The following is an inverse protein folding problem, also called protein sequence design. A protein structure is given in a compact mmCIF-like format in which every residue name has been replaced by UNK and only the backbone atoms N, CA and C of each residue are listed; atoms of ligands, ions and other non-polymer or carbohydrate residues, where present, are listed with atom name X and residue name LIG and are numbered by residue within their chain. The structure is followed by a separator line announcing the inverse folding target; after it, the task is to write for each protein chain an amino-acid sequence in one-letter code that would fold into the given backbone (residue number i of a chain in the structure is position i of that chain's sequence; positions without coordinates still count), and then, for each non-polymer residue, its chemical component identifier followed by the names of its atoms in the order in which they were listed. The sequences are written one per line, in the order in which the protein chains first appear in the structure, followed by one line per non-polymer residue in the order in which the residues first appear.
data_IF_655067229375
#
_entry.id   IF_655067229375
#
_cell.length_a   1.000
_cell.length_b   1.000
_cell.length_c   1.000
_cell.angle_alpha   90.00
_cell.angle_beta   90.00
_cell.angle_gamma   90.00
#
_symmetry.space_group_name_H-M   'P 1'
#
loop_
_entity.id
_entity.type
_entity.pdbx_description
1 polymer ?
#
# COMPACT_ATOMS: atom_id res chain seq x y z
N UNK A 1 65.13 47.23 -36.93
CA UNK A 1 65.75 46.11 -36.80
C UNK A 1 65.31 46.06 -35.57
N UNK A 2 64.32 45.19 -34.72
CA UNK A 2 64.02 44.87 -33.49
C UNK A 2 63.24 43.90 -32.89
N UNK A 3 63.06 42.92 -32.37
CA UNK A 3 62.92 41.51 -32.57
C UNK A 3 61.46 41.56 -32.17
N UNK A 4 60.54 39.91 -32.65
CA UNK A 4 59.51 39.61 -31.91
C UNK A 4 59.64 38.86 -30.97
N UNK A 5 58.89 38.88 -29.83
CA UNK A 5 58.30 38.00 -28.55
C UNK A 5 57.26 38.16 -28.27
N UNK A 6 56.13 36.99 -28.82
CA UNK A 6 54.94 37.17 -27.65
C UNK A 6 55.23 35.97 -26.32
N UNK A 7 54.11 36.42 -25.53
CA UNK A 7 53.97 35.81 -24.33
C UNK A 7 52.51 35.50 -24.36
N UNK A 8 51.96 34.05 -24.25
CA UNK A 8 51.68 33.53 -23.49
C UNK A 8 50.30 33.64 -22.99
N UNK A 9 49.02 32.99 -24.09
CA UNK A 9 47.11 32.46 -23.53
C UNK A 9 47.63 31.28 -22.70
N UNK A 10 47.35 31.70 -21.57
CA UNK A 10 46.98 30.65 -20.37
C UNK A 10 45.52 30.39 -20.42
N UNK A 11 45.95 28.93 -21.06
CA UNK A 11 44.66 28.16 -21.43
C UNK A 11 44.61 26.80 -20.55
N UNK A 12 44.26 26.88 -18.96
CA UNK A 12 43.89 26.24 -17.82
C UNK A 12 42.68 25.96 -17.61
N UNK A 13 41.72 25.95 -18.10
CA UNK A 13 39.99 26.01 -18.02
C UNK A 13 39.50 25.20 -18.62
N UNK A 14 39.93 24.31 -19.86
CA UNK A 14 39.22 23.30 -20.47
C UNK A 14 39.65 22.15 -19.83
N UNK A 15 40.66 21.97 -19.49
CA UNK A 15 40.87 20.48 -18.63
C UNK A 15 40.13 20.35 -17.31
N UNK A 16 40.07 21.30 -16.84
CA UNK A 16 39.07 20.55 -15.66
C UNK A 16 37.82 20.85 -15.85
N UNK A 17 36.97 21.34 -17.10
CA UNK A 17 35.81 21.31 -17.22
C UNK A 17 35.45 19.71 -18.07
N UNK A 18 36.40 19.19 -18.94
CA UNK A 18 36.31 17.91 -19.35
C UNK A 18 36.44 16.57 -18.33
N UNK A 19 37.22 17.06 -17.04
CA UNK A 19 37.57 15.91 -16.07
C UNK A 19 36.23 15.81 -14.95
N UNK A 20 35.47 17.32 -14.92
CA UNK A 20 34.05 17.12 -14.12
C UNK A 20 32.74 16.73 -15.05
N UNK A 21 33.00 16.85 -16.49
CA UNK A 21 31.70 16.03 -17.37
C UNK A 21 32.02 14.92 -17.28
N UNK A 22 33.31 14.01 -17.21
CA UNK A 22 33.40 12.70 -17.00
C UNK A 22 33.31 11.59 -16.15
N UNK A 23 33.41 12.62 -14.67
CA UNK A 23 32.83 12.46 -13.71
C UNK A 23 31.60 12.25 -13.46
N UNK A 24 30.90 13.24 -13.91
CA UNK A 24 29.01 13.06 -14.05
C UNK A 24 28.77 12.11 -15.13
N UNK A 25 29.47 12.26 -15.91
CA UNK A 25 28.65 11.00 -16.85
C UNK A 25 28.98 9.52 -16.44
N UNK A 26 30.32 8.77 -15.67
CA UNK A 26 30.57 7.99 -15.05
C UNK A 26 29.33 7.79 -13.66
N UNK A 27 29.04 8.72 -13.11
CA UNK A 27 27.87 8.47 -12.20
C UNK A 27 26.81 8.68 -12.62
N UNK A 28 26.51 8.97 -13.78
CA UNK A 28 25.09 8.70 -14.00
C UNK A 28 24.85 7.36 -14.86
N UNK A 29 26.18 6.61 -15.36
CA UNK A 29 26.50 5.53 -16.36
C UNK A 29 26.29 4.16 -14.91
N UNK A 30 26.76 4.74 -13.69
CA UNK A 30 26.83 3.68 -12.48
C UNK A 30 25.29 3.67 -11.38
N UNK A 31 24.38 4.81 -11.33
CA UNK A 31 22.88 4.76 -11.58
C UNK A 31 22.24 3.78 -11.95
N UNK A 32 22.58 3.65 -13.39
CA UNK A 32 21.68 2.73 -13.96
C UNK A 32 21.78 1.17 -13.39
N UNK A 33 21.55 1.41 -12.31
CA UNK A 33 21.56 -0.42 -11.91
C UNK A 33 20.13 -0.73 -12.27
N UNK A 34 20.25 -1.80 -13.12
CA UNK A 34 18.74 -2.35 -13.43
C UNK A 34 17.21 -2.22 -13.27
N UNK A 35 16.56 -1.74 -14.42
CA UNK A 35 15.60 -1.42 -13.98
C UNK A 35 14.51 -2.22 -14.03
N UNK A 36 14.93 -3.32 -13.92
CA UNK A 36 13.93 -4.80 -13.91
C UNK A 36 13.68 -5.34 -12.51
N UNK A 37 14.77 -4.87 -11.56
CA UNK A 37 14.07 -4.98 -9.67
C UNK A 37 13.47 -3.47 -9.12
N UNK A 38 12.05 -3.65 -10.18
CA UNK A 38 10.83 -2.75 -9.34
C UNK A 38 9.94 -4.18 -8.34
N UNK A 39 10.07 -3.42 -7.57
CA UNK A 39 9.59 -4.03 -6.61
C UNK A 39 7.84 -4.03 -7.01
N UNK A 40 7.36 -4.49 -8.41
CA UNK A 40 5.81 -4.42 -8.42
C UNK A 40 5.80 -5.87 -7.90
N UNK A 41 4.50 -5.41 -6.74
CA UNK A 41 3.66 -6.33 -6.03
C UNK A 41 2.29 -7.04 -6.77
N UNK A 42 2.42 -6.94 -8.10
CA UNK A 42 1.66 -7.49 -8.43
C UNK A 42 2.51 -7.79 -10.13
N UNK A 43 2.58 -8.90 -10.47
CA UNK A 43 3.04 -9.96 -11.61
C UNK A 43 1.54 -10.49 -13.20
N UNK A 44 2.25 -9.52 -13.98
CA UNK A 44 0.86 -9.86 -14.39
C UNK A 44 1.47 -11.39 -15.27
N UNK A 45 0.08 -11.84 -14.60
CA UNK A 45 0.24 -13.39 -15.73
C UNK A 45 0.79 -13.69 -16.95
N UNK A 46 1.91 -14.31 -17.43
CA UNK A 46 2.25 -14.43 -18.69
C UNK A 46 1.74 -16.11 -18.55
N UNK A 47 1.83 -16.67 -20.05
CA UNK A 47 1.61 -18.19 -20.23
C UNK A 47 2.08 -18.20 -21.20
N UNK A 48 3.06 -19.56 -21.13
CA UNK A 48 4.12 -19.87 -22.88
C UNK A 48 3.05 -20.34 -23.81
N UNK A 49 3.01 -19.98 -24.79
CA UNK A 49 1.96 -20.36 -26.02
C UNK A 49 2.12 -21.86 -26.28
N UNK A 50 3.22 -22.32 -25.91
CA UNK A 50 3.47 -24.25 -26.86
C UNK A 50 2.82 -25.15 -25.60
N UNK A 51 2.92 -24.61 -24.30
CA UNK A 51 2.65 -25.52 -23.25
C UNK A 51 1.77 -25.45 -21.92
N UNK A 52 1.22 -23.46 -22.60
CA UNK A 52 0.61 -23.35 -21.45
C UNK A 52 1.07 -22.99 -20.37
N UNK A 53 2.39 -23.09 -19.56
CA UNK A 53 3.16 -22.95 -18.78
C UNK A 53 3.37 -21.36 -17.97
N UNK A 54 3.08 -21.05 -16.77
CA UNK A 54 3.03 -19.92 -16.13
C UNK A 54 4.71 -19.59 -17.10
N UNK A 55 4.59 -18.30 -17.11
CA UNK A 55 6.16 -17.54 -17.55
C UNK A 55 6.60 -17.27 -16.20
N UNK A 56 7.69 -17.22 -16.03
CA UNK A 56 8.64 -16.61 -14.84
C UNK A 56 8.19 -15.09 -14.24
N UNK A 57 8.41 -14.08 -15.06
CA UNK A 57 7.73 -13.06 -15.14
C UNK A 57 7.01 -12.81 -15.57
N UNK A 58 6.18 -11.31 -16.12
CA UNK A 58 5.22 -10.58 -17.33
C UNK A 58 5.85 -11.45 -18.95
N UNK A 59 4.39 -11.79 -19.77
CA UNK A 59 4.95 -11.21 -21.05
C UNK A 59 5.05 -10.32 -21.52
N UNK A 60 6.12 -10.00 -22.12
CA UNK A 60 6.83 -8.82 -22.74
C UNK A 60 6.73 -8.58 -24.32
N UNK A 61 6.12 -7.63 -24.65
CA UNK A 61 6.24 -8.26 -26.23
C UNK A 61 5.75 -9.85 -26.78
N UNK A 62 5.74 -10.56 -26.53
CA UNK A 62 4.95 -11.56 -26.87
C UNK A 62 6.30 -12.78 -26.56
N UNK A 63 7.15 -11.98 -25.49
CA UNK A 63 7.84 -13.03 -25.39
C UNK A 63 8.33 -13.28 -23.91
N UNK A 64 8.40 -13.89 -22.86
CA UNK A 64 8.68 -14.50 -21.49
C UNK A 64 9.90 -15.34 -21.06
N UNK A 65 10.65 -15.44 -19.91
CA UNK A 65 11.26 -16.78 -19.55
C UNK A 65 10.86 -17.58 -19.21
N UNK A 66 10.94 -18.51 -19.53
CA UNK A 66 10.00 -20.06 -18.89
C UNK A 66 10.73 -21.23 -18.36
N UNK A 67 10.59 -21.79 -17.17
CA UNK A 67 10.98 -22.52 -16.83
C UNK A 67 12.20 -22.62 -15.74
N UNK A 68 13.28 -23.38 -15.30
CA UNK A 68 14.49 -23.55 -15.08
C UNK A 68 15.79 -23.02 -15.59
N UNK A 69 15.25 -23.37 -16.99
CA UNK A 69 16.99 -22.96 -17.73
C UNK A 69 16.23 -20.83 -18.24
N UNK A 70 15.40 -20.47 -17.83
CA UNK A 70 15.06 -19.39 -18.13
C UNK A 70 14.88 -19.02 -19.61
N UNK A 71 14.55 -19.81 -20.62
CA UNK A 71 14.59 -19.70 -22.05
C UNK A 71 13.99 -19.00 -22.65
N UNK A 72 13.77 -17.55 -23.19
CA UNK A 72 12.98 -16.63 -24.18
C UNK A 72 12.27 -17.57 -24.74
N UNK A 73 11.19 -17.53 -24.66
CA UNK A 73 9.60 -18.44 -25.34
C UNK A 73 8.61 -17.53 -25.45
N UNK A 74 7.86 -17.91 -26.58
CA UNK A 74 6.67 -16.83 -26.69
C UNK A 74 5.78 -17.38 -26.23
N UNK A 75 5.48 -16.32 -25.57
CA UNK A 75 3.84 -15.71 -24.85
C UNK A 75 2.63 -15.34 -24.91
N UNK A 76 1.79 -15.44 -24.00
CA UNK A 76 0.50 -14.52 -24.10
C UNK A 76 0.56 -13.42 -23.00
N UNK A 77 -0.17 -12.60 -22.58
CA UNK A 77 -0.56 -11.85 -21.38
C UNK A 77 -1.97 -12.45 -21.12
N UNK A 78 -1.98 -12.91 -20.30
CA UNK A 78 -3.30 -13.29 -19.85
C UNK A 78 -4.73 -12.07 -19.29
N UNK A 79 -3.89 -11.02 -19.31
CA UNK A 79 -4.82 -10.04 -18.48
C UNK A 79 -4.97 -10.12 -17.13
N UNK A 80 -4.91 -11.12 -16.44
CA UNK A 80 -4.94 -11.22 -15.09
C UNK A 80 -3.78 -10.81 -14.22
N UNK A 81 -4.08 -9.83 -13.13
CA UNK A 81 -3.41 -9.94 -12.19
C UNK A 81 -3.09 -10.69 -10.91
N UNK A 82 -1.86 -11.80 -11.12
CA UNK A 82 -1.75 -12.63 -9.74
C UNK A 82 -1.41 -11.46 -8.56
N UNK A 83 -1.53 -12.13 -7.32
CA UNK A 83 -1.21 -11.75 -6.00
C UNK A 83 0.56 -12.21 -5.76
N UNK A 84 0.92 -11.82 -5.07
CA UNK A 84 2.26 -11.35 -4.62
C UNK A 84 2.13 -13.25 -3.82
N UNK A 85 3.17 -14.28 -4.58
CA UNK A 85 2.77 -15.14 -3.94
C UNK A 85 4.13 -15.16 -2.90
N UNK A 86 3.60 -16.34 -1.71
CA UNK A 86 4.24 -16.43 -0.73
C UNK A 86 5.22 -17.49 -0.69
N UNK A 87 6.13 -17.80 -0.37
CA UNK A 87 7.37 -18.56 -0.26
C UNK A 87 6.69 -19.31 1.14
N UNK A 88 6.96 -20.73 1.32
CA UNK A 88 6.77 -21.65 1.83
C UNK A 88 7.32 -21.39 3.22
N UNK A 89 8.96 -21.39 3.20
CA UNK A 89 9.94 -21.70 4.09
C UNK A 89 9.98 -20.01 4.04
N UNK A 90 10.49 -19.88 5.81
CA UNK A 90 10.88 -18.41 6.37
C UNK A 90 12.32 -18.73 6.45
N UNK A 91 12.45 -19.11 5.10
CA UNK A 91 14.28 -18.79 4.64
C UNK A 91 14.05 -16.77 4.84
N UNK A 92 15.50 -16.71 4.05
CA UNK A 92 15.42 -15.19 4.40
C UNK A 92 14.13 -13.93 3.32
N UNK A 93 13.53 -14.95 2.73
CA UNK A 93 12.24 -14.10 1.76
C UNK A 93 11.13 -14.54 2.12
N UNK A 94 10.10 -13.57 2.26
CA UNK A 94 8.62 -13.92 2.74
C UNK A 94 7.79 -14.08 1.69
N UNK A 95 8.45 -13.82 0.15
CA UNK A 95 8.12 -13.24 -1.02
C UNK A 95 8.43 -13.71 -2.70
N UNK A 96 7.52 -14.02 -3.49
CA UNK A 96 8.36 -14.77 -4.58
C UNK A 96 8.15 -13.32 -5.59
N UNK A 97 9.62 -13.33 -5.96
CA UNK A 97 9.61 -12.05 -7.18
C UNK A 97 9.35 -12.56 -8.84
N UNK A 98 8.84 -14.06 -8.64
CA UNK A 98 8.53 -14.28 -9.80
C UNK A 98 6.79 -14.81 -9.71
N UNK A 99 6.20 -15.24 -10.95
CA UNK A 99 4.78 -15.97 -10.54
C UNK A 99 5.44 -17.56 -9.99
N UNK A 100 4.45 -17.89 -9.04
CA UNK A 100 4.28 -19.50 -9.00
C UNK A 100 4.00 -20.54 -9.70
N UNK A 101 4.60 -21.10 -9.45
CA UNK A 101 4.41 -22.36 -10.91
C UNK A 101 4.80 -23.64 -10.67
N UNK A 102 4.57 -24.99 -11.31
CA UNK A 102 5.42 -25.99 -11.40
C UNK A 102 7.01 -25.95 -11.59
N UNK A 103 7.08 -25.07 -13.09
CA UNK A 103 8.44 -25.12 -13.60
C UNK A 103 9.29 -26.52 -14.29
N UNK A 104 8.50 -27.54 -14.64
CA UNK A 104 9.10 -28.61 -14.76
C UNK A 104 8.96 -30.08 -13.18
N UNK A 105 8.93 -29.06 -12.24
CA UNK A 105 8.27 -29.87 -11.28
C UNK A 105 6.99 -30.60 -10.41
N UNK A 106 7.38 -31.68 -9.51
CA UNK A 106 6.25 -31.89 -8.84
C UNK A 106 5.72 -30.98 -8.10
N UNK A 107 6.57 -29.91 -7.28
CA UNK A 107 6.42 -28.91 -6.86
C UNK A 107 5.97 -27.30 -7.47
N UNK A 108 5.48 -26.57 -6.83
CA UNK A 108 5.44 -25.15 -7.16
C UNK A 108 6.93 -24.39 -6.18
N UNK A 109 7.46 -23.54 -7.35
CA UNK A 109 8.23 -22.70 -6.90
C UNK A 109 7.89 -20.82 -7.09
N UNK A 110 9.04 -20.80 -6.97
CA UNK A 110 9.23 -19.22 -7.52
C UNK A 110 10.49 -18.44 -7.09
N UNK A 111 10.78 -17.58 -7.84
CA UNK A 111 12.47 -17.12 -7.34
C UNK A 111 12.32 -15.86 -6.60
N UNK A 112 13.14 -16.18 -5.09
CA UNK A 112 13.33 -15.43 -3.92
C UNK A 112 13.98 -13.77 -3.85
N UNK A 113 14.90 -14.07 -4.91
CA UNK A 113 16.34 -13.19 -4.55
C UNK A 113 16.98 -13.01 -6.14
N UNK A 114 17.80 -11.88 -6.17
CA UNK A 114 18.61 -12.04 -7.46
C UNK A 114 19.49 -12.90 -7.94
N UNK A 115 20.26 -13.70 -6.80
CA UNK A 115 21.13 -14.39 -6.44
C UNK A 115 20.28 -16.12 -7.43
N UNK A 116 19.51 -16.02 -8.13
CA UNK A 116 19.19 -17.10 -8.40
C UNK A 116 18.51 -18.50 -7.30
N UNK A 117 17.98 -17.81 -6.47
CA UNK A 117 17.20 -18.49 -5.49
C UNK A 117 16.31 -18.55 -5.82
N UNK A 118 15.66 -20.30 -5.52
CA UNK A 118 14.60 -20.67 -5.55
C UNK A 118 13.75 -20.82 -4.57
N UNK A 119 12.49 -20.53 -3.54
CA UNK A 119 11.64 -21.43 -2.74
C UNK A 119 10.20 -22.08 -2.99
N UNK A 120 9.68 -22.87 -2.65
CA UNK A 120 8.49 -23.68 -2.23
C UNK A 120 7.39 -22.47 -2.52
N UNK A 121 6.61 -22.17 -2.90
CA UNK A 121 5.27 -21.62 -2.99
C UNK A 121 3.99 -22.40 -3.35
N UNK A 122 2.65 -21.33 -3.76
CA UNK A 122 1.63 -22.22 -4.00
C UNK A 122 0.94 -20.79 -4.87
N UNK A 123 0.68 -21.43 -6.04
CA UNK A 123 -0.05 -20.93 -7.24
C UNK A 123 -1.49 -20.80 -6.77
N UNK A 124 -2.26 -21.92 -5.84
CA UNK A 124 -3.35 -21.67 -5.66
C UNK A 124 -3.82 -20.61 -4.42
N UNK A 125 -3.92 -18.96 -5.10
CA UNK A 125 -4.50 -18.38 -4.22
C UNK A 125 -6.17 -17.92 -4.35
N UNK A 126 -6.96 -18.23 -5.27
CA UNK A 126 -7.88 -18.23 -5.21
C UNK A 126 -9.10 -18.47 -4.53
N UNK A 127 -8.87 -20.09 -4.32
CA UNK A 127 -10.09 -20.46 -3.06
C UNK A 127 -10.16 -19.70 -1.59
N UNK A 128 -9.90 -18.77 -1.65
CA UNK A 128 -10.29 -18.28 -0.32
C UNK A 128 -12.10 -18.58 0.00
N UNK A 129 -12.19 -19.71 0.43
CA UNK A 129 -13.18 -20.38 1.01
C UNK A 129 -12.80 -19.78 2.46
N UNK A 130 -13.45 -19.35 2.82
CA UNK A 130 -13.82 -19.43 4.65
C UNK A 130 -14.65 -20.53 4.81
N UNK A 131 -13.67 -21.29 5.28
CA UNK A 131 -14.28 -22.42 6.12
C UNK A 131 -14.18 -22.41 7.74
N UNK A 132 -15.85 -22.40 7.79
CA UNK A 132 -16.08 -22.72 9.24
C UNK A 132 -15.56 -23.42 9.51
N UNK A 133 -14.99 -23.65 10.43
CA UNK A 133 -14.33 -25.20 11.39
C UNK A 133 -14.11 -25.41 13.08
N UNK A 134 -15.14 -26.41 13.41
CA UNK A 134 -14.16 -26.52 14.74
C UNK A 134 -12.87 -26.88 15.22
N UNK A 135 -12.33 -26.47 16.09
CA UNK A 135 -10.61 -27.00 16.65
C UNK A 135 -11.17 -27.05 17.96
N UNK A 136 -9.92 -28.05 18.20
CA UNK A 136 -9.64 -28.87 19.77
C UNK A 136 -8.68 -27.29 19.83
N UNK A 137 -8.97 -27.53 21.52
CA UNK A 137 -8.36 -26.60 22.36
C UNK A 137 -6.39 -26.30 21.79
N UNK A 138 -6.26 -27.91 21.66
CA UNK A 138 -4.99 -27.81 21.05
C UNK A 138 -4.06 -27.22 19.97
N UNK A 139 -5.38 -26.86 18.85
CA UNK A 139 -5.25 -26.33 17.48
C UNK A 139 -5.73 -27.06 16.72
N UNK A 140 -5.68 -28.50 17.16
CA UNK A 140 -6.14 -29.55 15.33
C UNK A 140 -7.56 -29.00 15.11
N UNK A 141 -7.17 -29.14 13.66
CA UNK A 141 -9.03 -29.37 13.24
C UNK A 141 -9.84 -30.33 13.58
N UNK A 142 -11.50 -29.62 13.69
CA UNK A 142 -11.88 -31.08 13.50
C UNK A 142 -12.50 -31.17 12.21
N UNK A 143 -12.99 -33.04 12.29
CA UNK A 143 -13.10 -33.34 11.11
C UNK A 143 -14.74 -33.58 10.94
N UNK A 144 -15.67 -33.21 12.33
CA UNK A 144 -17.11 -33.34 12.71
C UNK A 144 -17.38 -32.21 13.58
N UNK A 145 -18.45 -32.17 13.87
CA UNK A 145 -19.14 -31.24 14.92
C UNK A 145 -18.58 -31.65 16.42
N UNK A 146 -18.44 -30.26 17.21
CA UNK A 146 -17.85 -30.39 18.29
C UNK A 146 -19.50 -30.81 19.16
N UNK A 147 -19.27 -32.28 19.56
CA UNK A 147 -20.53 -32.19 20.56
C UNK A 147 -20.78 -33.03 21.79
N UNK A 148 -20.64 -33.23 22.91
CA UNK A 148 -20.53 -33.58 24.48
C UNK A 148 -20.32 -34.88 24.27
N UNK A 149 -20.62 -36.04 23.46
CA UNK A 149 -20.31 -37.08 23.48
C UNK A 149 -20.84 -38.11 24.38
N UNK A 150 -21.53 -37.67 25.36
CA UNK A 150 -21.61 -38.10 26.88
C UNK A 150 -20.91 -37.74 27.95
N UNK A 151 -19.56 -36.31 27.74
CA UNK A 151 -18.98 -36.05 28.92
C UNK A 151 -19.85 -34.53 29.03
N UNK A 152 -19.10 -34.22 29.46
CA UNK A 152 -19.01 -32.75 30.35
C UNK A 152 -18.66 -31.73 29.55
N UNK A 153 -17.49 -32.09 28.11
CA UNK A 153 -16.77 -31.14 27.53
C UNK A 153 -17.26 -31.69 26.31
N UNK A 154 -17.22 -30.50 25.03
CA UNK A 154 -17.42 -30.62 23.67
C UNK A 154 -16.36 -31.57 23.24
N UNK A 155 -16.19 -32.49 22.43
CA UNK A 155 -15.43 -33.30 21.54
C UNK A 155 -15.74 -33.45 20.13
N UNK A 156 -14.41 -33.37 19.15
CA UNK A 156 -14.56 -33.99 17.77
C UNK A 156 -13.44 -34.87 17.71
N UNK A 157 -14.16 -35.52 16.50
CA UNK A 157 -12.53 -36.82 15.65
C UNK A 157 -11.73 -35.31 15.40
N UNK A 158 -10.53 -35.78 15.53
CA UNK A 158 -9.45 -34.50 14.45
C UNK A 158 -9.17 -35.30 13.10
N UNK A 159 -8.62 -34.41 12.48
CA UNK A 159 -8.28 -34.73 10.94
C UNK A 159 -6.87 -35.67 11.24
N UNK A 160 -6.11 -35.18 11.83
CA UNK A 160 -4.89 -36.14 12.67
C UNK A 160 -4.92 -37.50 11.61
N UNK A 161 -3.35 -37.93 11.41
CA UNK A 161 -3.26 -39.46 11.14
C UNK A 161 -3.78 -41.09 12.48
N UNK A 162 -4.53 -40.19 13.65
CA UNK A 162 -4.72 -41.10 14.54
C UNK A 162 -5.87 -40.78 14.67
N UNK A 163 -6.57 -40.28 13.39
CA UNK A 163 -8.20 -40.09 13.78
C UNK A 163 -8.66 -39.81 15.38
N UNK A 164 -7.38 -39.00 16.19
CA UNK A 164 -7.85 -38.90 17.61
C UNK A 164 -8.96 -37.77 17.97
N UNK A 165 -9.73 -38.46 19.44
CA UNK A 165 -10.29 -37.56 20.01
C UNK A 165 -9.69 -36.25 20.70
N UNK A 166 -10.11 -35.07 20.05
CA UNK A 166 -9.65 -33.93 21.08
C UNK A 166 -11.13 -33.03 21.57
N UNK A 167 -10.38 -32.78 22.72
CA UNK A 167 -11.30 -31.60 23.36
C UNK A 167 -11.85 -30.31 22.53
N UNK A 168 -12.72 -30.11 21.92
CA UNK A 168 -12.98 -28.61 20.96
C UNK A 168 -13.17 -27.67 22.05
N UNK A 169 -12.48 -26.08 21.24
CA UNK A 169 -13.20 -24.98 21.74
C UNK A 169 -14.08 -25.08 21.60
N UNK A 170 -15.38 -24.64 22.33
CA UNK A 170 -17.15 -24.32 21.66
C UNK A 170 -16.68 -23.05 20.51
N UNK A 171 -15.61 -22.48 19.93
CA UNK A 171 -15.30 -21.41 18.64
C UNK A 171 -15.75 -22.16 17.71
N UNK A 172 -16.60 -21.76 16.69
CA UNK A 172 -16.62 -21.89 15.48
C UNK A 172 -15.53 -20.85 14.71
N UNK A 173 -14.79 -21.56 14.20
CA UNK A 173 -13.41 -20.24 13.61
C UNK A 173 -13.93 -19.97 12.06
N UNK A 174 -14.21 -19.07 11.68
CA UNK A 174 -13.76 -18.50 10.35
C UNK A 174 -12.46 -18.56 9.47
N UNK A 175 -11.93 -19.40 9.25
CA UNK A 175 -9.93 -19.29 8.65
C UNK A 175 -10.32 -19.33 6.43
N UNK A 176 -9.27 -18.73 6.41
CA UNK A 176 -8.91 -18.62 5.05
C UNK A 176 -8.61 -20.08 4.71
N UNK A 177 -9.13 -20.73 4.00
CA UNK A 177 -7.95 -21.94 3.60
C UNK A 177 -6.92 -21.72 2.79
N UNK A 178 -5.75 -22.52 3.48
CA UNK A 178 -4.55 -22.43 2.80
C UNK A 178 -4.04 -23.46 2.05
N UNK A 179 -3.36 -23.41 1.32
CA UNK A 179 -2.61 -25.21 0.34
C UNK A 179 -1.33 -25.29 0.92
N UNK A 180 -1.41 -26.29 0.81
CA UNK A 180 0.75 -26.61 0.52
C UNK A 180 1.35 -26.80 -1.27
N UNK A 181 2.78 -27.16 -0.71
CA UNK A 181 3.69 -26.31 -1.52
C UNK A 181 2.99 -27.10 -3.03
N UNK A 182 2.31 -28.79 -3.16
CA UNK A 182 2.01 -29.18 -4.36
C UNK A 182 0.07 -28.94 -4.44
N UNK A 183 -0.32 -28.08 -3.87
CA UNK A 183 -1.67 -27.31 -3.90
C UNK A 183 -2.86 -28.32 -3.50
N UNK A 184 -2.32 -28.78 -2.50
CA UNK A 184 -3.72 -29.52 -1.37
C UNK A 184 -3.85 -28.84 -0.48
N UNK A 185 -5.31 -28.36 -0.50
CA UNK A 185 -6.08 -27.46 0.36
C UNK A 185 -5.53 -28.57 1.81
N UNK A 186 -5.26 -27.50 2.95
CA UNK A 186 -4.78 -27.52 4.59
C UNK A 186 -5.77 -28.01 5.22
N UNK A 187 -6.34 -28.86 5.90
CA UNK A 187 -7.33 -29.35 6.49
C UNK A 187 -7.12 -28.45 8.72
N UNK A 188 -5.77 -27.98 8.28
CA UNK A 188 -6.45 -26.95 9.75
C UNK A 188 -5.76 -25.52 9.50
N UNK A 189 -4.99 -24.45 9.85
CA UNK A 189 -4.55 -23.64 9.97
C UNK A 189 -2.96 -23.68 9.58
N UNK A 190 -2.58 -22.74 8.14
CA UNK A 190 -1.26 -22.41 7.74
C UNK A 190 -0.30 -22.06 9.29
N UNK A 191 0.24 -22.45 10.04
CA UNK A 191 0.91 -22.36 11.18
C UNK A 191 1.75 -22.70 11.37
N UNK A 192 2.97 -21.49 11.76
CA UNK A 192 4.24 -21.99 12.31
C UNK A 192 4.87 -22.67 13.16
N UNK A 193 5.31 -23.61 12.73
CA UNK A 193 6.28 -24.96 13.33
C UNK A 193 7.66 -24.59 13.46
N UNK A 194 8.13 -24.11 14.47
CA UNK A 194 9.46 -24.50 15.07
C UNK A 194 9.76 -25.83 15.63
N UNK A 195 10.53 -26.52 14.62
CA UNK A 195 11.00 -27.79 15.18
C UNK A 195 12.32 -27.34 15.90
N UNK A 196 12.44 -28.08 17.02
CA UNK A 196 13.07 -28.10 18.54
C UNK A 196 14.85 -27.87 18.00
N UNK A 197 14.76 -26.76 18.88
CA UNK A 197 16.46 -26.83 19.21
C UNK A 197 17.41 -26.67 18.14
N UNK A 198 17.14 -27.28 17.24
CA UNK A 198 18.85 -27.24 16.06
C UNK A 198 18.25 -26.92 14.66
N UNK A 199 17.25 -26.56 14.68
CA UNK A 199 16.66 -26.10 12.76
C UNK A 199 16.47 -24.59 12.85
N UNK A 200 17.91 -23.91 12.19
CA UNK A 200 17.45 -22.16 12.39
C UNK A 200 16.34 -21.87 11.30
N UNK A 201 15.60 -22.75 10.86
CA UNK A 201 14.29 -21.98 10.09
C UNK A 201 12.84 -22.67 10.41
N UNK A 202 12.02 -21.61 10.56
CA UNK A 202 10.42 -22.16 10.60
C UNK A 202 9.95 -22.43 9.50
N UNK A 203 8.86 -23.24 9.79
CA UNK A 203 8.43 -23.61 8.14
C UNK A 203 6.77 -23.25 8.80
N UNK A 204 6.40 -22.63 8.24
CA UNK A 204 4.77 -22.79 7.86
C UNK A 204 4.03 -23.98 7.47
N UNK A 205 3.31 -24.72 8.23
CA UNK A 205 3.07 -26.23 7.58
C UNK A 205 1.11 -26.22 7.87
N UNK A 206 0.88 -27.13 7.67
CA UNK A 206 -0.30 -27.81 7.50
C UNK A 206 -0.76 -28.85 7.11
N UNK A 207 -1.61 -30.23 8.00
CA UNK A 207 -2.13 -30.98 7.81
C UNK A 207 -3.16 -31.22 6.43
N UNK A 208 -2.39 -32.27 5.53
CA UNK A 208 -3.56 -32.10 4.21
C UNK A 208 -3.94 -33.59 4.02
N UNK A 209 -4.96 -34.22 2.97
CA UNK A 209 -5.30 -35.20 2.58
C UNK A 209 -4.58 -36.44 2.31
N UNK A 210 -3.35 -35.42 2.04
CA UNK A 210 -1.95 -36.96 1.96
C UNK A 210 -1.69 -36.75 3.17
N UNK A 211 -2.11 -36.92 4.09
CA UNK A 211 -1.16 -37.77 5.87
C UNK A 211 0.05 -37.09 5.57
N UNK A 212 0.56 -36.26 5.36
CA UNK A 212 2.29 -35.53 5.53
C UNK A 212 1.91 -34.19 5.56
N UNK A 213 2.60 -33.24 6.89
CA UNK A 213 2.87 -32.06 7.59
C UNK A 213 3.71 -31.52 5.81
N UNK A 214 2.98 -30.98 5.22
CA UNK A 214 3.43 -30.54 4.18
C UNK A 214 3.32 -28.65 4.50
N UNK A 215 4.48 -28.20 3.94
CA UNK A 215 4.84 -27.10 4.05
C UNK A 215 3.67 -26.03 2.88
N UNK A 216 3.14 -25.08 3.85
CA UNK A 216 2.28 -24.37 3.72
C UNK A 216 2.37 -22.94 3.27
N UNK A 217 2.01 -21.96 2.48
CA UNK A 217 1.95 -20.55 2.44
C UNK A 217 0.45 -19.82 3.39
N UNK A 218 0.64 -18.98 3.92
CA UNK A 218 -0.22 -18.31 4.99
C UNK A 218 -1.12 -17.99 3.96
N UNK A 219 -2.50 -17.49 3.95
CA UNK A 219 -3.32 -16.99 3.25
C UNK A 219 -2.83 -15.19 3.26
N UNK A 220 -2.85 -14.60 2.11
CA UNK A 220 -2.55 -13.00 2.33
C UNK A 220 -4.03 -12.54 3.46
N UNK A 221 -3.16 -12.26 4.35
CA UNK A 221 -3.85 -10.88 6.09
C UNK A 221 -5.50 -11.84 5.83
N UNK A 222 -6.47 -11.75 6.96
CA UNK A 222 -7.18 -11.47 7.30
C UNK A 222 -8.08 -10.25 7.24
N UNK A 223 -9.04 -9.85 6.50
CA UNK A 223 -9.63 -8.30 6.83
C UNK A 223 -10.06 -8.32 8.58
N UNK A 224 -9.67 -9.17 9.04
CA UNK A 224 -9.73 -8.45 10.97
C UNK A 224 -8.48 -7.86 11.17
N UNK A 225 -7.15 -8.79 10.76
CA UNK A 225 -5.86 -8.11 11.13
C UNK A 225 -5.54 -7.13 10.07
N UNK A 226 -5.94 -7.22 9.12
CA UNK A 226 -6.15 -5.32 8.17
C UNK A 226 -7.23 -4.09 9.44
N UNK A 227 -8.00 -4.61 9.58
CA UNK A 227 -8.67 -3.99 10.56
C UNK A 227 -8.31 -3.35 12.20
N UNK A 228 -7.24 -4.32 13.11
CA UNK A 228 -6.26 -3.79 13.51
C UNK A 228 -5.38 -3.44 13.29
N UNK A 229 -4.51 -3.02 12.01
CA UNK A 229 -3.64 -1.94 11.66
C UNK A 229 -4.36 -1.11 11.32
N UNK A 230 -5.48 -0.79 11.04
CA UNK A 230 -5.65 0.47 10.29
C UNK A 230 -6.85 1.46 11.56
N UNK A 231 -6.49 -0.18 12.92
CA UNK A 231 -7.03 0.84 14.08
C UNK A 231 -6.01 2.02 14.81
N UNK A 232 -4.59 1.56 14.88
CA UNK A 232 -3.53 2.27 15.49
C UNK A 232 -3.18 3.32 15.62
N UNK A 233 -4.13 4.40 14.58
CA UNK A 233 -3.66 5.92 14.53
C UNK A 233 -4.60 6.64 15.70
N UNK A 234 -4.06 7.25 16.39
CA UNK A 234 -4.48 7.72 17.53
C UNK A 234 -5.23 8.96 16.82
N UNK A 235 -5.89 9.27 17.86
CA UNK A 235 -7.60 10.57 17.81
C UNK A 235 -6.46 11.82 18.90
N UNK A 236 -5.61 12.51 17.77
CA UNK A 236 -5.22 13.86 18.60
C UNK A 236 -5.34 15.00 17.55
N UNK A 237 -6.23 15.98 17.98
CA UNK A 237 -6.68 16.95 17.19
C UNK A 237 -6.02 18.17 17.84
N UNK A 238 -5.15 18.88 17.52
CA UNK A 238 -4.83 20.40 17.53
C UNK A 238 -3.53 20.61 17.07
N UNK A 239 -3.45 21.80 16.23
CA UNK A 239 -2.44 22.30 15.61
C UNK A 239 -3.24 23.98 15.76
N UNK A 240 -1.77 24.59 16.27
CA UNK A 240 -1.86 26.01 16.29
C UNK A 240 -2.09 26.35 14.93
N UNK A 241 -3.47 27.54 14.65
CA UNK A 241 -3.56 28.21 13.46
C UNK A 241 -2.39 28.76 12.77
N UNK A 242 -1.95 28.61 11.36
CA UNK A 242 -1.03 29.77 10.88
C UNK A 242 -1.46 31.16 10.65
N UNK A 243 -0.59 31.62 12.07
CA UNK A 243 -1.08 32.81 11.95
C UNK A 243 -0.87 33.76 10.48
N UNK A 244 -2.77 34.50 10.73
CA UNK A 244 -3.19 35.00 9.46
C UNK A 244 -2.27 36.35 9.84
N UNK A 245 -1.30 36.89 8.99
CA UNK A 245 -0.13 38.24 9.31
C UNK A 245 -1.40 39.20 9.10
N UNK A 246 -1.67 39.61 10.17
CA UNK A 246 -2.13 41.09 10.35
C UNK A 246 -0.73 42.09 10.01
N UNK A 247 -1.08 43.05 8.96
CA UNK A 247 -0.05 44.28 8.79
C UNK A 247 1.07 45.07 9.56
N UNK A 248 0.77 44.51 10.55
CA UNK A 248 2.09 44.54 11.09
C UNK A 248 3.43 44.42 11.21
N UNK A 249 4.47 45.67 11.03
CA UNK A 249 5.76 45.56 10.04
C UNK A 249 6.85 44.58 11.28
N UNK A 250 6.83 43.96 11.89
CA UNK A 250 7.87 43.19 12.33
C UNK A 250 7.65 41.39 11.96
N UNK A 251 8.54 41.01 11.69
CA UNK A 251 9.06 39.45 11.78
C UNK A 251 9.14 38.82 13.47
N UNK A 252 8.32 37.88 13.74
CA UNK A 252 8.60 37.77 15.10
C UNK A 252 10.04 36.26 14.33
N UNK A 253 11.15 36.49 15.12
CA UNK A 253 11.97 35.55 15.40
C UNK A 253 11.47 34.33 16.15
N UNK A 254 11.21 33.06 14.90
CA UNK A 254 10.93 31.62 15.65
C UNK A 254 12.02 30.85 16.83
N UNK A 255 12.81 31.48 17.36
CA UNK A 255 13.00 31.17 18.83
C UNK A 255 12.88 30.01 19.76
N UNK A 256 11.52 30.50 20.01
CA UNK A 256 11.02 29.69 21.53
C UNK A 256 9.45 28.97 21.26
N UNK A 257 9.68 27.99 20.89
CA UNK A 257 8.73 26.65 21.07
C UNK A 257 9.12 26.25 22.05
N UNK A 258 7.86 25.69 23.36
CA UNK A 258 8.30 24.89 24.07
C UNK A 258 9.11 23.25 24.49
N UNK A 259 10.09 23.11 24.11
CA UNK A 259 10.88 21.46 24.42
C UNK A 259 10.18 20.74 24.97
N UNK A 260 8.86 20.26 24.84
CA UNK A 260 8.21 19.21 25.44
C UNK A 260 8.90 17.60 25.04
N UNK A 261 10.09 17.48 25.95
CA UNK A 261 10.73 16.50 26.25
C UNK A 261 9.50 15.29 26.18
N UNK A 262 8.71 14.22 25.39
CA UNK A 262 8.45 12.90 26.09
C UNK A 262 8.20 12.27 24.49
N UNK A 263 8.62 11.21 24.79
CA UNK A 263 9.49 9.94 23.43
C UNK A 263 7.67 9.83 22.75
N UNK A 264 6.74 10.57 22.42
CA UNK A 264 5.32 10.36 21.52
C UNK A 264 5.91 10.10 19.70
N UNK A 265 5.79 8.76 19.50
CA UNK A 265 6.02 8.47 18.02
C UNK A 265 5.11 9.64 17.95
N UNK A 266 5.54 9.91 17.10
CA UNK A 266 4.89 10.90 16.22
C UNK A 266 4.17 10.32 14.89
N UNK A 267 2.74 10.87 14.66
CA UNK A 267 2.12 10.38 13.72
C UNK A 267 2.44 9.99 12.41
N UNK A 268 3.39 10.59 12.23
CA UNK A 268 4.02 10.66 10.48
C UNK A 268 5.34 8.99 10.81
N UNK A 269 5.62 8.68 12.46
CA UNK A 269 6.19 7.54 12.49
C UNK A 269 5.62 6.49 12.54
N UNK A 270 4.17 6.76 12.90
CA UNK A 270 2.81 5.49 12.98
C UNK A 270 3.15 5.25 11.52
N UNK A 271 2.45 6.35 10.72
CA UNK A 271 2.46 6.18 9.52
C UNK A 271 3.38 5.80 8.38
N UNK A 272 4.76 6.35 8.78
CA UNK A 272 5.60 5.70 8.25
C UNK A 272 6.06 4.20 8.28
N UNK A 273 6.36 3.93 9.97
CA UNK A 273 5.58 2.68 10.06
C UNK A 273 4.54 1.48 9.59
N UNK A 274 3.24 1.87 9.39
CA UNK A 274 2.31 1.61 9.01
C UNK A 274 2.14 1.37 7.17
N UNK A 275 2.71 2.25 6.91
CA UNK A 275 3.34 2.14 5.47
C UNK A 275 4.31 1.65 4.58
N UNK A 276 5.63 1.40 5.55
CA UNK A 276 6.23 0.07 5.53
C UNK A 276 5.81 -1.07 5.39
N UNK A 277 4.73 -1.27 6.56
CA UNK A 277 4.04 -2.18 7.00
C UNK A 277 3.15 -3.16 5.95
N UNK A 278 2.29 -2.08 5.62
CA UNK A 278 1.30 -2.15 4.41
C UNK A 278 2.28 -2.34 3.09
N UNK A 279 2.80 -1.85 2.85
CA UNK A 279 4.08 -2.24 1.66
C UNK A 279 4.02 -3.44 1.55
N UNK A 280 4.54 -4.30 3.14
CA UNK A 280 4.53 -5.57 3.14
C UNK A 280 3.21 -6.86 3.31
N UNK A 281 1.87 -5.75 3.46
CA UNK A 281 0.86 -6.52 3.34
C UNK A 281 0.54 -6.93 1.79
N UNK A 282 0.61 -8.24 1.17
CA UNK A 282 0.50 -8.41 0.28
C UNK A 282 -0.91 -8.02 -0.57
N UNK A 283 -2.26 -7.83 0.04
CA UNK A 283 -3.17 -7.19 -0.55
C UNK A 283 -2.94 -5.89 -0.91
N UNK A 284 -2.14 -4.96 -0.42
CA UNK A 284 -2.03 -3.81 -0.88
C UNK A 284 -1.25 -3.74 -1.93
N UNK A 285 -1.56 -3.00 -2.87
CA UNK A 285 -0.03 -2.39 -3.81
C UNK A 285 -0.19 -0.96 -3.84
N UNK A 286 1.52 -0.56 -3.48
CA UNK A 286 2.13 0.55 -3.26
C UNK A 286 2.67 0.77 -4.45
N UNK A 287 2.03 1.89 -5.16
CA UNK A 287 3.12 2.11 -6.45
C UNK A 287 3.83 4.07 -6.45
N UNK A 288 5.01 3.76 -6.97
CA UNK A 288 5.59 5.24 -6.67
C UNK A 288 5.68 5.44 -8.41
N UNK A 289 4.89 6.54 -8.49
CA UNK A 289 4.73 7.59 -9.75
C UNK A 289 6.11 8.54 -9.68
N UNK A 290 6.88 7.76 -11.01
CA UNK A 290 7.97 8.98 -11.77
C UNK A 290 7.23 10.19 -12.69
N UNK A 291 6.80 10.79 -12.51
CA UNK A 291 5.65 11.94 -13.15
C UNK A 291 5.98 13.51 -12.58
N UNK A 292 6.99 14.12 -12.89
CA UNK A 292 7.20 15.58 -12.12
C UNK A 292 5.93 16.44 -12.03
N UNK A 293 5.00 16.47 -13.24
CA UNK A 293 3.96 17.13 -13.49
C UNK A 293 2.80 16.57 -12.24
N UNK A 294 2.73 15.44 -12.18
CA UNK A 294 1.87 14.74 -10.92
C UNK A 294 2.15 15.11 -9.50
N UNK A 295 1.90 15.99 -8.59
CA UNK A 295 1.65 15.93 -7.23
C UNK A 295 2.37 14.80 -6.83
N UNK A 296 1.53 13.27 -7.09
CA UNK A 296 1.30 12.15 -6.05
C UNK A 296 2.85 11.53 -6.70
N UNK A 297 3.44 11.20 -5.78
CA UNK A 297 4.32 10.32 -6.08
C UNK A 297 4.69 8.94 -5.46
N UNK A 298 3.47 8.63 -4.46
CA UNK A 298 3.28 7.27 -4.07
C UNK A 298 1.68 7.49 -3.66
N UNK A 299 1.35 6.12 -3.94
CA UNK A 299 -0.01 5.43 -3.07
C UNK A 299 0.05 4.24 -2.73
N UNK A 300 -0.86 3.87 -1.53
CA UNK A 300 -1.08 2.58 -1.64
C UNK A 300 -2.72 2.47 -1.69
N UNK A 301 -3.30 0.79 -2.20
CA UNK A 301 -4.38 0.98 -2.38
C UNK A 301 -5.19 -0.48 -2.01
N UNK A 302 -6.03 -1.05 -1.48
CA UNK A 302 -6.14 -2.29 -1.41
C UNK A 302 -7.50 -2.59 -2.79
N UNK A 303 -6.77 -3.66 -4.25
CA UNK A 303 -7.32 -3.62 -5.18
C UNK A 303 -8.50 -3.97 -5.19
N UNK A 304 -9.81 -4.04 -5.98
CA UNK A 304 -10.95 -4.43 -5.96
C UNK A 304 -11.26 -5.80 -6.01
N UNK A 305 -9.90 -6.78 -6.79
CA UNK A 305 -10.13 -7.68 -6.73
C UNK A 305 -10.13 -8.79 -5.24
N UNK A 306 -9.45 -8.10 -4.33
CA UNK A 306 -9.50 -8.57 -2.47
C UNK A 306 -10.53 -8.43 -2.06
N UNK A 307 -11.90 -7.03 -2.06
CA UNK A 307 -12.54 -6.51 -1.77
C UNK A 307 -13.99 -7.27 -2.08
N UNK A 308 -13.69 -7.79 -3.57
CA UNK A 308 -14.74 -8.18 -4.28
C UNK A 308 -15.33 -7.73 -4.62
N UNK A 309 -15.42 -5.96 -4.94
CA UNK A 309 -16.22 -4.60 -5.02
C UNK A 309 -15.42 -3.53 -5.41
N UNK A 310 -14.65 -2.87 -4.89
CA UNK A 310 -14.38 -1.68 -4.51
C UNK A 310 -12.54 -1.68 -4.20
N UNK A 311 -11.96 -0.70 -5.42
CA UNK A 311 -10.68 -0.79 -4.98
C UNK A 311 -10.42 0.73 -4.01
N UNK A 312 -10.21 0.47 -3.08
CA UNK A 312 -9.53 1.19 -1.63
C UNK A 312 -8.43 2.12 -1.76
N UNK A 313 -8.20 3.49 -1.41
CA UNK A 313 -7.14 4.06 -1.26
C UNK A 313 -7.09 4.29 0.11
N UNK A 314 -5.80 3.42 0.62
CA UNK A 314 -5.41 3.62 1.99
C UNK A 314 -4.54 4.81 2.08
N UNK A 315 -3.49 4.77 1.48
CA UNK A 315 -2.09 6.09 1.77
C UNK A 315 -1.93 6.79 0.12
N UNK A 316 -1.82 8.13 0.66
CA UNK A 316 -1.34 9.08 -0.53
C UNK A 316 -0.55 9.86 0.08
N UNK A 317 1.02 10.23 -0.97
CA UNK A 317 1.77 10.97 -0.69
C UNK A 317 2.04 11.99 -1.77
N UNK A 318 2.24 13.11 -1.49
CA UNK A 318 2.19 13.72 -2.49
C UNK A 318 3.09 15.02 -2.49
N UNK A 319 3.92 15.35 -3.36
CA UNK A 319 4.32 17.04 -3.22
C UNK A 319 4.03 17.84 -4.11
N UNK A 320 3.60 19.09 -3.23
CA UNK A 320 3.19 19.91 -4.31
C UNK A 320 3.90 21.10 -4.50
N UNK A 321 3.99 21.46 -5.94
CA UNK A 321 5.27 22.48 -6.09
C UNK A 321 4.83 23.68 -6.80
N UNK A 322 5.30 24.73 -7.30
CA UNK A 322 4.77 25.90 -8.13
C UNK A 322 4.26 25.04 -9.76
N UNK A 323 4.82 24.34 -10.08
CA UNK A 323 4.79 23.33 -11.12
C UNK A 323 3.92 22.32 -11.48
N UNK A 324 3.51 22.17 -9.94
CA UNK A 324 2.13 20.63 -10.10
C UNK A 324 1.00 21.61 -9.90
N UNK A 325 0.85 23.09 -9.26
CA UNK A 325 -0.47 23.81 -8.96
C UNK A 325 -1.18 23.77 -10.57
N UNK A 326 -2.48 23.15 -10.38
CA UNK A 326 -3.24 23.16 -11.33
C UNK A 326 -3.83 24.73 -11.71
N UNK A 327 -3.26 25.32 -13.15
CA UNK A 327 -3.84 26.90 -13.40
C UNK A 327 -5.17 26.16 -14.24
N UNK A 328 -5.77 25.43 -14.86
CA UNK A 328 -6.81 25.08 -15.75
C UNK A 328 -8.35 24.81 -15.03
N UNK A 329 -9.30 25.02 -15.93
CA UNK A 329 -10.70 23.85 -14.62
C UNK A 329 -10.66 22.99 -14.53
N UNK A 330 -11.32 22.42 -13.75
CA UNK A 330 -11.40 20.80 -13.36
C UNK A 330 -11.97 20.43 -14.25
N UNK A 331 -10.92 18.88 -14.55
CA UNK A 331 -11.38 18.09 -15.56
C UNK A 331 -12.79 17.33 -15.28
N UNK A 332 -13.16 16.39 -16.25
CA UNK A 332 -14.61 15.57 -15.97
C UNK A 332 -13.69 14.66 -14.94
N UNK A 333 -15.16 13.62 -14.18
CA UNK A 333 -14.37 12.93 -13.41
C UNK A 333 -14.86 11.57 -14.55
N UNK A 334 -13.41 10.39 -14.56
CA UNK A 334 -13.57 9.52 -15.36
C UNK A 334 -14.94 8.57 -14.79
N UNK A 335 -15.51 8.25 -15.66
CA UNK A 335 -16.70 6.86 -15.56
C UNK A 335 -15.76 5.82 -14.31
N UNK A 336 -14.62 5.61 -14.88
CA UNK A 336 -13.71 4.20 -13.50
C UNK A 336 -13.69 4.61 -12.33
N UNK A 337 -13.58 5.79 -12.36
CA UNK A 337 -13.80 6.54 -10.63
C UNK A 337 -15.10 6.87 -10.29
N UNK A 338 -15.87 7.65 -10.88
CA UNK A 338 -17.29 7.46 -10.50
C UNK A 338 -17.82 5.99 -10.02
N UNK A 339 -17.80 5.20 -11.13
CA UNK A 339 -18.16 3.75 -10.93
C UNK A 339 -17.47 2.73 -9.48
N UNK A 340 -16.65 3.36 -8.96
CA UNK A 340 -15.49 2.68 -7.83
C UNK A 340 -15.93 3.22 -6.59
N UNK A 341 -16.48 4.71 -6.92
CA UNK A 341 -16.86 5.30 -5.49
C UNK A 341 -18.77 5.14 -5.60
N UNK A 342 -19.50 4.42 -6.04
CA UNK A 342 -20.41 3.45 -6.04
C UNK A 342 -19.77 2.14 -5.50
N UNK A 343 -19.14 1.53 -5.85
CA UNK A 343 -19.00 0.54 -5.35
C UNK A 343 -18.62 0.41 -3.73
N UNK A 344 -17.91 1.80 -3.68
CA UNK A 344 -17.73 1.74 -2.09
C UNK A 344 -18.82 2.65 -1.25
N UNK A 345 -20.22 2.50 -1.77
CA UNK A 345 -21.14 2.62 -1.12
C UNK A 345 -21.36 4.13 -0.80
N UNK A 346 -20.70 4.86 -1.77
CA UNK A 346 -21.14 6.48 -1.91
C UNK A 346 -22.63 6.68 -1.40
N UNK A 347 -22.94 7.98 -0.48
CA UNK A 347 -24.42 8.38 -0.14
C UNK A 347 -24.97 9.11 -1.27
N UNK A 348 -25.57 8.23 -2.08
CA UNK A 348 -26.45 10.02 -3.21
C UNK A 348 -27.11 10.96 -3.08
N UNK A 349 -27.98 10.36 -1.96
CA UNK A 349 -29.43 10.74 -1.31
C UNK A 349 -29.03 12.08 0.04
N UNK A 350 -29.94 12.71 0.14
CA UNK A 350 -29.64 13.95 1.52
C UNK A 350 -28.99 15.31 1.26
N UNK A 351 -29.03 15.86 2.26
CA UNK A 351 -28.27 17.59 2.54
C UNK A 351 -27.26 16.91 2.74
N UNK A 352 -26.60 16.07 3.24
CA UNK A 352 -25.23 15.78 3.13
C UNK A 352 -24.48 14.66 2.22
N UNK A 353 -25.17 14.65 1.09
CA UNK A 353 -24.82 13.48 0.77
C UNK A 353 -23.02 13.19 0.58
N UNK A 354 -22.48 12.42 0.40
CA UNK A 354 -21.22 11.89 -0.56
C UNK A 354 -20.93 12.66 -1.31
N UNK A 355 -19.66 13.13 -1.88
CA UNK A 355 -19.32 13.66 -3.02
C UNK A 355 -17.88 13.22 -3.87
N UNK A 356 -17.43 13.28 -4.81
CA UNK A 356 -16.35 12.96 -5.39
C UNK A 356 -15.07 13.65 -4.49
N UNK A 357 -14.68 13.01 -3.37
CA UNK A 357 -13.71 14.06 -2.49
C UNK A 357 -12.31 13.52 -2.72
N UNK A 358 -11.48 14.56 -3.38
CA UNK A 358 -10.12 14.54 -3.45
C UNK A 358 -9.32 14.35 -2.53
N UNK A 359 -8.73 13.06 -2.28
CA UNK A 359 -7.54 13.35 -1.05
C UNK A 359 -6.38 14.28 -1.21
N UNK A 360 -5.97 14.66 -2.38
CA UNK A 360 -5.38 15.75 -2.86
C UNK A 360 -5.89 16.76 -3.62
N UNK A 361 -6.14 17.69 -3.20
CA UNK A 361 -7.55 18.70 -3.82
C UNK A 361 -6.94 19.01 -5.53
N UNK A 362 -7.91 19.07 -6.43
CA UNK A 362 -7.70 19.34 -7.88
C UNK A 362 -6.99 20.35 -7.80
N UNK A 363 -6.58 21.39 -7.35
CA UNK A 363 -6.32 23.20 -7.26
C UNK A 363 -4.88 22.95 -6.84
N UNK A 364 -4.48 21.56 -6.25
CA UNK A 364 -2.78 21.45 -5.82
C UNK A 364 -2.83 20.55 -6.99
N UNK A 365 -3.39 20.09 -7.99
CA UNK A 365 -2.66 19.69 -9.29
C UNK A 365 -3.20 18.08 -8.89
N UNK A 366 -4.01 17.69 -7.60
CA UNK A 366 -4.70 16.36 -7.67
C UNK A 366 -5.30 15.88 -9.12
N UNK A 367 -4.91 14.25 -9.36
CA UNK A 367 -5.44 13.60 -10.48
C UNK A 367 -6.83 13.08 -10.05
N UNK A 368 -7.68 13.07 -11.31
CA UNK A 368 -8.99 12.49 -10.77
C UNK A 368 -9.07 10.78 -11.41
N UNK A 369 -7.98 10.14 -10.64
CA UNK A 369 -7.84 8.57 -10.66
C UNK A 369 -8.68 8.01 -8.72
N UNK A 370 -8.82 6.65 -9.08
CA UNK A 370 -9.51 5.74 -8.20
C UNK A 370 -8.10 5.81 -6.89
N UNK A 371 -7.21 5.82 -7.08
CA UNK A 371 -5.93 6.23 -5.72
C UNK A 371 -6.15 7.29 -5.14
N UNK A 372 -7.30 8.57 -5.85
CA UNK A 372 -6.85 9.96 -5.33
C UNK A 372 -8.19 10.33 -5.54
N UNK A 373 -9.19 9.80 -4.89
CA UNK A 373 -10.84 9.97 -4.86
C UNK A 373 -11.06 9.24 -3.92
N UNK A 374 -11.96 9.29 -3.19
CA UNK A 374 -12.99 8.75 -2.01
C UNK A 374 -14.51 9.29 -1.77
N UNK A 375 -15.32 8.23 -1.53
CA UNK A 375 -16.35 9.31 -1.00
C UNK A 375 -15.48 10.01 0.50
N UNK A 376 -16.73 11.27 0.40
CA UNK A 376 -16.00 12.61 1.15
C UNK A 376 -17.56 13.06 1.53
N UNK A 377 -18.30 13.58 2.76
CA UNK A 377 -19.12 13.73 2.61
C UNK A 377 -19.18 15.30 2.03
N UNK A 378 -20.15 15.81 1.75
CA UNK A 378 -20.37 17.33 1.28
C UNK A 378 -19.38 18.54 1.94
N UNK A 379 -20.18 18.08 3.52
CA UNK A 379 -20.25 19.01 4.63
C UNK A 379 -18.25 18.96 4.64
N UNK A 380 -17.44 17.99 4.79
CA UNK A 380 -16.35 17.50 5.07
C UNK A 380 -15.17 18.11 3.36
N UNK A 381 -16.05 17.80 2.01
CA UNK A 381 -15.38 18.39 0.88
C UNK A 381 -14.78 19.89 0.95
N UNK A 382 -16.15 20.48 1.04
CA UNK A 382 -16.30 21.91 0.71
C UNK A 382 -17.13 22.76 1.91
N UNK A 383 -17.74 22.14 2.52
CA UNK A 383 -18.32 23.01 3.85
C UNK A 383 -19.97 22.72 3.78
N UNK A 384 -20.34 23.88 4.83
CA UNK A 384 -21.45 24.10 4.62
C UNK A 384 -22.31 25.50 3.52
N UNK A 385 -23.44 24.80 3.15
CA UNK A 385 -23.96 26.07 1.85
C UNK A 385 -24.07 26.15 0.81
N UNK A 386 -24.78 26.69 -0.29
CA UNK A 386 -25.83 27.32 -0.56
C UNK A 386 -26.99 26.61 -0.05
N UNK A 387 -27.59 26.51 1.03
CA UNK A 387 -29.16 26.65 1.26
C UNK A 387 -29.84 27.60 0.67
N UNK A 388 -31.20 27.55 0.32
CA UNK A 388 -31.79 29.54 0.07
C UNK A 388 -31.95 30.13 1.92
N UNK A 389 -31.62 29.17 2.71
CA UNK A 389 -31.75 30.06 3.64
C UNK A 389 -30.50 30.09 4.46
N UNK A 390 -29.70 29.73 4.32
CA UNK A 390 -28.02 30.07 4.97
C UNK A 390 -27.04 31.30 4.01
N UNK A 391 -27.51 32.69 4.09
CA UNK A 391 -26.48 33.53 3.53
C UNK A 391 -25.14 33.96 3.50
N UNK A 392 -24.24 32.72 4.65
CA UNK A 392 -23.14 33.23 4.48
C UNK A 392 -22.47 31.25 4.43
N UNK A 393 -21.70 30.74 3.30
CA UNK A 393 -21.00 30.14 3.01
C UNK A 393 -19.74 29.88 4.18
N UNK A 394 -19.57 28.86 4.66
CA UNK A 394 -18.99 28.19 5.34
C UNK A 394 -17.89 27.00 4.49
N UNK A 395 -16.71 26.90 4.44
CA UNK A 395 -15.83 26.25 3.98
C UNK A 395 -15.17 25.37 5.15
N UNK A 396 -15.35 24.36 4.38
CA UNK A 396 -14.53 23.49 5.46
C UNK A 396 -12.86 23.51 5.89
N UNK A 397 -12.82 22.34 7.23
CA UNK A 397 -11.71 22.88 7.43
C UNK A 397 -10.80 22.17 6.27
N UNK A 398 -11.37 21.03 5.70
CA UNK A 398 -10.40 20.13 4.33
C UNK A 398 -10.07 21.57 3.39
N UNK A 399 -11.21 22.17 2.69
CA UNK A 399 -11.22 22.80 1.61
C UNK A 399 -10.32 24.26 2.40
N UNK A 400 -10.21 25.09 3.51
CA UNK A 400 -9.39 26.22 4.00
C UNK A 400 -7.76 25.00 3.79
N UNK A 401 -7.80 24.47 4.25
CA UNK A 401 -6.29 23.80 4.31
C UNK A 401 -5.59 23.93 2.82
N UNK A 402 -6.23 23.44 1.79
CA UNK A 402 -5.97 23.03 0.78
C UNK A 402 -5.79 24.60 -0.16
N UNK A 403 -6.45 25.70 0.62
CA UNK A 403 -6.36 27.05 0.02
C UNK A 403 -5.32 27.50 0.33
N UNK A 404 -4.79 27.53 2.20
CA UNK A 404 -3.94 27.90 2.25
C UNK A 404 -2.44 26.87 1.88
N UNK A 405 -2.22 26.12 1.51
CA UNK A 405 -1.28 25.45 0.61
C UNK A 405 -1.26 25.87 -0.21
N UNK A 406 -2.22 26.14 -1.16
CA UNK A 406 -2.01 26.60 -2.47
C UNK A 406 -2.25 28.42 -2.11
N UNK A 407 -2.04 29.28 -1.27
CA UNK A 407 -1.78 30.39 -1.05
C UNK A 407 -0.26 30.54 -0.91
N UNK A 408 0.40 29.63 0.19
CA UNK A 408 1.68 29.52 0.70
C UNK A 408 2.55 29.07 -0.49
N UNK A 409 2.55 28.26 -1.55
CA UNK A 409 3.43 28.16 -2.50
C UNK A 409 2.86 29.16 -3.27
N UNK A 410 1.86 29.91 -4.14
CA UNK A 410 2.06 30.93 -4.52
C UNK A 410 2.69 32.03 -4.10
N UNK A 411 2.78 32.21 -2.86
CA UNK A 411 3.39 33.49 -2.43
C UNK A 411 4.82 33.50 -2.30
N UNK A 412 5.42 32.15 -1.81
CA UNK A 412 6.77 31.70 -0.99
C UNK A 412 7.62 30.95 -2.38
N UNK A 413 6.70 30.63 -2.92
CA UNK A 413 7.92 29.95 -4.44
C UNK A 413 7.79 28.56 -3.43
N UNK A 414 7.43 28.43 -2.05
CA UNK A 414 7.62 26.94 -1.87
C UNK A 414 7.33 25.76 -2.15
N UNK A 415 7.30 24.75 -1.32
CA UNK A 415 6.45 23.11 -1.63
C UNK A 415 5.77 22.97 -0.43
N UNK A 416 5.05 21.83 -0.83
CA UNK A 416 4.06 21.11 0.77
C UNK A 416 4.13 19.88 0.37
N UNK A 417 4.29 19.17 1.59
CA UNK A 417 4.74 17.37 1.42
C UNK A 417 3.50 17.58 2.15
N UNK A 418 2.44 16.46 1.44
CA UNK A 418 1.37 15.76 2.14
C UNK A 418 1.20 14.61 2.23
N UNK A 419 0.79 13.64 3.27
CA UNK A 419 0.55 12.15 3.71
C UNK A 419 -1.20 12.60 3.88
N UNK A 420 -2.19 11.73 3.04
CA UNK A 420 -3.19 11.36 3.37
C UNK A 420 -3.70 9.94 3.88
N UNK A 421 -3.77 9.43 4.95
CA UNK A 421 -4.32 8.09 5.14
C UNK A 421 -5.49 7.97 5.33
N UNK A 422 -6.85 6.94 4.65
CA UNK A 422 -7.99 7.21 4.86
C UNK A 422 -8.15 6.13 5.58
N UNK A 423 -8.95 5.88 6.80
CA UNK A 423 -9.47 5.35 7.51
C UNK A 423 -10.39 4.70 7.40
N UNK A 424 -11.05 3.27 7.57
CA UNK A 424 -12.04 2.49 6.93
C UNK A 424 -12.38 1.50 8.04
N UNK A 425 -13.55 1.08 8.29
CA UNK A 425 -14.60 -0.36 9.06
C UNK A 425 -15.46 -1.19 7.89
N UNK A 426 -14.10 -2.03 7.78
CA UNK A 426 -14.02 -3.11 6.59
C UNK A 426 -15.26 -3.59 6.84
N UNK A 427 -15.71 -4.20 8.01
CA UNK A 427 -16.47 -4.70 8.96
C UNK A 427 -18.22 -4.47 8.62
N UNK A 428 -18.63 -2.83 8.51
CA UNK A 428 -19.18 -2.59 8.22
C UNK A 428 -20.05 -1.87 6.99
N UNK A 429 -18.78 -1.36 6.22
CA UNK A 429 -18.64 -0.39 5.14
C UNK A 429 -17.41 -0.70 4.46
N UNK A 430 -17.12 -0.09 3.18
CA UNK A 430 -16.00 0.44 1.98
C UNK A 430 -16.01 1.55 2.08
N UNK A 431 -16.91 2.30 2.48
CA UNK A 431 -17.08 3.96 2.35
C UNK A 431 -15.95 4.63 3.51
N UNK A 432 -15.56 5.14 3.35
CA UNK A 432 -14.09 6.11 4.81
C UNK A 432 -15.09 6.45 5.79
N UNK A 433 -14.38 6.15 7.25
CA UNK A 433 -14.92 6.28 8.31
C UNK A 433 -13.94 7.76 8.64
N UNK A 434 -13.11 8.17 8.02
CA UNK A 434 -12.27 9.44 8.33
C UNK A 434 -11.18 9.44 7.59
N UNK A 435 -10.17 10.12 7.97
CA UNK A 435 -9.09 10.77 6.81
C UNK A 435 -8.01 11.90 7.78
N UNK A 436 -6.94 11.02 7.93
CA UNK A 436 -6.21 11.40 8.73
C UNK A 436 -4.93 12.14 7.64
N UNK A 437 -4.50 13.34 7.79
CA UNK A 437 -3.82 14.29 7.24
C UNK A 437 -2.06 15.25 7.72
N UNK A 438 -1.29 14.61 6.83
CA UNK A 438 0.14 15.23 7.27
C UNK A 438 0.58 16.17 6.72
N UNK A 439 0.75 17.04 6.57
CA UNK A 439 1.51 18.74 6.05
C UNK A 439 2.67 19.29 6.77
N UNK A 440 3.57 19.17 5.56
CA UNK A 440 4.77 20.23 5.93
C UNK A 440 5.11 21.20 4.81
N UNK A 441 5.14 22.51 5.28
CA UNK A 441 5.12 23.12 4.06
C UNK A 441 6.89 23.95 4.38
N UNK A 442 7.45 24.27 3.14
CA UNK A 442 8.83 24.09 3.07
C UNK A 442 8.91 25.70 1.97
N UNK A 443 9.51 26.55 2.68
CA UNK A 443 10.33 27.64 2.10
C UNK A 443 10.85 26.92 0.58
N UNK A 444 12.12 28.20 -0.40
CA UNK A 444 12.31 27.83 -1.70
C UNK A 444 13.49 26.98 -1.33
N UNK A 445 14.47 27.52 -0.51
CA UNK A 445 15.48 26.93 0.77
C UNK A 445 15.36 25.23 1.03
N UNK A 446 14.49 25.04 1.19
CA UNK A 446 13.88 23.86 1.47
C UNK A 446 13.81 23.82 3.13
N UNK A 447 13.56 25.11 4.18
CA UNK A 447 13.66 25.04 5.26
C UNK A 447 12.29 24.76 5.55
N UNK A 448 11.77 24.30 6.78
CA UNK A 448 10.36 23.62 7.66
C UNK A 448 10.03 25.32 6.89
N UNK A 449 8.97 25.43 6.66
CA UNK A 449 8.36 27.19 7.10
C UNK A 449 6.78 26.83 8.29
N UNK A 450 6.55 25.57 8.16
CA UNK A 450 5.39 25.38 8.91
C UNK A 450 5.49 23.38 8.61
N UNK A 451 4.90 22.66 9.91
CA UNK A 451 4.75 21.59 10.02
C UNK A 451 3.74 21.47 11.20
N UNK A 452 2.63 20.78 10.94
CA UNK A 452 1.49 20.45 11.84
C UNK A 452 1.38 18.87 11.82
N UNK A 453 1.40 18.45 13.17
CA UNK A 453 1.30 17.14 13.38
C UNK A 453 -0.12 16.93 13.46
N UNK A 454 -0.45 16.21 12.47
CA UNK A 454 -2.15 15.21 12.07
C UNK A 454 -3.40 16.01 12.13
N UNK A 455 -4.07 16.28 11.48
CA UNK A 455 -5.40 16.61 11.59
C UNK A 455 -6.21 15.15 11.16
N UNK A 456 -7.20 14.73 12.02
CA UNK A 456 -8.35 14.10 11.80
C UNK A 456 -9.21 14.42 11.49
N UNK A 457 -9.93 13.87 9.78
CA UNK A 457 -11.60 14.50 9.70
C UNK A 457 -12.16 13.49 9.83
N UNK A 458 -13.39 13.55 10.34
CA UNK A 458 -14.69 12.67 10.16
C UNK A 458 -15.30 12.51 9.20
N UNK A 459 -15.39 11.03 8.55
CA UNK A 459 -16.28 11.21 7.25
C UNK A 459 -17.98 10.45 7.31
N UNK A 460 -18.42 10.80 9.23
CA UNK A 460 -19.62 10.80 9.25
C UNK A 460 -20.46 11.33 8.45
N UNK A 461 -21.44 11.48 7.66
CA UNK A 461 -22.80 12.34 7.47
C UNK A 461 -23.44 12.88 8.41
N UNK A 462 -23.58 12.12 9.54
CA UNK A 462 -24.74 13.15 11.01
C UNK A 462 -23.29 13.78 11.58
N UNK A 463 -21.81 13.71 11.62
CA UNK A 463 -20.92 14.56 12.38
C UNK A 463 -21.46 16.22 12.29
N UNK A 464 -21.38 17.30 12.97
CA UNK A 464 -21.20 18.33 12.90
C UNK A 464 -19.70 18.62 13.81
N UNK A 465 -18.73 18.91 12.85
CA UNK A 465 -17.49 19.82 12.85
C UNK A 465 -17.34 20.90 13.40
#
# INVERSE_FOLDING_TARGET
MENASPPLLRSASSARQLWTIAIFLHLHILIAADPQLRYQQFTKLGYTLDENKPCLFDCVDGRCRAGVSRELVPCRDSGELAPTFHTIRESSHEYCLSNCGKFGTDYEWCYVDSYDKWDYCSSVTENKMIIDRSFTYDGKACSDECTYRGYHYLWCNTFDRSYSWGKCDPGVFSYVQAYTARGTPCWGRCEKHTSGELSKHAYNVCESSADITEGCAPPALPIAQLNHMLSCLPETNQCPAIPRRRRRNVPPTYSELPRRSRRNVTFTQCVDGLTNNLARIPIMSTTILANPNNPIFSYTMIPAAYTGRAALPVVVRARITPATIRTGPRRDMPSAVTNNLDAMGMIRVGVNRDEAGHLIGSQLGGVETIYNVAPQTRRLNRGEGRFKDYPRWRPSVWYIRDENIRSFIDRTNGTADLTVTVRYDLTRSFRPIGFHVSEVLRNPDGSVAYECPDFYYSNDPDHVE
#
